data_IF_893283509075
#
_entry.id   IF_893283509075
#
_cell.length_a   1.000
_cell.length_b   1.000
_cell.length_c   1.000
_cell.angle_alpha   90.00
_cell.angle_beta   90.00
_cell.angle_gamma   90.00
#
_symmetry.space_group_name_H-M   'P 1'
#
loop_
_entity.id
_entity.type
_entity.pdbx_description
1 polymer ?
#
# COMPACT_ATOMS: atom_id res chain seq x y z
N UNK A 1 8.92 -3.28 -26.48
CA UNK A 1 8.84 -2.78 -25.21
C UNK A 1 8.01 -1.49 -25.34
N UNK A 2 7.16 -1.10 -24.34
CA UNK A 2 5.93 -0.31 -24.14
C UNK A 2 6.34 0.62 -22.68
N UNK A 3 6.45 1.46 -23.31
CA UNK A 3 5.96 2.77 -22.14
C UNK A 3 5.14 2.73 -20.80
N UNK A 4 5.54 2.31 -19.85
CA UNK A 4 4.12 1.91 -18.87
C UNK A 4 4.32 3.30 -18.12
N UNK A 5 3.42 3.92 -18.24
CA UNK A 5 2.45 4.94 -17.15
C UNK A 5 2.20 4.74 -15.57
N UNK A 6 3.18 5.03 -14.68
CA UNK A 6 2.65 4.62 -13.51
C UNK A 6 3.60 5.83 -12.22
N UNK A 7 2.62 6.69 -11.90
CA UNK A 7 2.39 7.58 -10.85
C UNK A 7 1.99 7.33 -9.99
N UNK A 8 3.13 7.74 -8.09
CA UNK A 8 2.98 7.18 -7.32
C UNK A 8 2.46 8.79 -6.59
N UNK A 9 1.03 8.71 -5.78
CA UNK A 9 1.24 10.45 -4.86
C UNK A 9 1.21 9.82 -3.44
N UNK A 10 1.99 10.54 -2.95
CA UNK A 10 1.88 10.55 -1.16
C UNK A 10 1.53 11.76 -0.57
N UNK A 11 0.39 11.44 0.12
CA UNK A 11 0.00 12.33 0.95
C UNK A 11 0.11 12.05 2.27
N UNK A 12 1.48 12.47 3.10
CA UNK A 12 1.17 12.03 4.40
C UNK A 12 1.66 10.34 4.47
N UNK A 13 0.52 9.90 5.15
CA UNK A 13 0.48 8.54 5.65
C UNK A 13 -0.33 7.72 4.09
N UNK A 14 -1.09 8.36 3.32
CA UNK A 14 -1.71 8.24 2.19
C UNK A 14 -1.05 7.84 1.01
N UNK A 15 -0.70 6.81 0.54
CA UNK A 15 -0.12 6.97 -0.85
C UNK A 15 -0.86 6.31 -1.99
N UNK A 16 -1.10 6.94 -3.03
CA UNK A 16 -2.32 6.57 -4.26
C UNK A 16 -1.09 6.54 -5.15
N UNK A 17 -1.74 4.83 -5.81
CA UNK A 17 -1.08 4.33 -7.09
C UNK A 17 -2.18 5.10 -8.76
N UNK A 18 -1.62 5.50 -9.26
CA UNK A 18 -2.21 5.69 -10.71
C UNK A 18 -1.49 4.79 -11.91
N UNK A 19 -2.28 4.33 -12.90
CA UNK A 19 -1.70 3.32 -13.72
C UNK A 19 -2.18 3.87 -14.67
N UNK A 20 -2.09 3.42 -16.22
CA UNK A 20 -2.63 4.12 -17.44
C UNK A 20 -3.77 3.62 -17.29
N UNK A 21 -4.30 2.68 -16.36
CA UNK A 21 -5.91 2.45 -17.03
C UNK A 21 -6.94 3.72 -15.77
N UNK A 22 -5.87 4.45 -14.86
CA UNK A 22 -5.98 5.48 -14.27
C UNK A 22 -5.98 5.04 -12.73
N UNK A 23 -7.24 5.52 -11.46
CA UNK A 23 -6.85 4.83 -10.07
C UNK A 23 -6.57 3.64 -10.02
N UNK A 24 -5.32 3.39 -9.84
CA UNK A 24 -5.06 1.14 -9.64
C UNK A 24 -5.08 0.93 -7.85
N UNK A 25 -4.73 1.30 -6.63
CA UNK A 25 -4.76 0.72 -5.66
C UNK A 25 -4.35 2.45 -4.78
N UNK A 26 -4.59 2.64 -3.64
CA UNK A 26 -4.15 2.88 -2.42
C UNK A 26 -3.50 1.94 -1.07
N UNK A 27 -2.27 2.62 -0.49
CA UNK A 27 -1.95 2.44 0.40
C UNK A 27 -1.98 3.40 1.73
N UNK A 28 -2.20 2.73 2.80
CA UNK A 28 -2.05 3.66 4.17
C UNK A 28 -1.16 3.59 5.13
N UNK A 29 0.32 4.08 5.21
CA UNK A 29 0.83 3.82 6.52
C UNK A 29 1.11 4.87 7.61
N UNK A 30 0.89 4.50 8.57
CA UNK A 30 0.92 5.08 9.36
C UNK A 30 1.85 4.59 10.57
N UNK A 31 2.72 5.00 11.21
CA UNK A 31 3.76 4.23 12.20
C UNK A 31 4.32 2.80 11.86
N UNK A 32 3.96 2.47 12.37
CA UNK A 32 4.18 0.64 12.73
C UNK A 32 3.29 -0.36 12.23
N UNK A 33 1.43 0.62 11.37
CA UNK A 33 0.74 0.30 10.72
C UNK A 33 0.69 0.38 9.27
N UNK A 34 0.47 -0.69 8.05
CA UNK A 34 0.10 -0.15 7.16
C UNK A 34 -1.45 -0.79 6.66
N UNK A 35 -1.76 -0.28 5.65
CA UNK A 35 -2.89 -0.96 4.78
C UNK A 35 -2.54 -0.83 3.34
N UNK A 36 -3.11 -1.55 2.82
CA UNK A 36 -3.04 -1.81 1.25
C UNK A 36 -4.23 -2.02 0.62
N UNK A 37 -5.08 -1.34 -0.49
CA UNK A 37 -6.21 -1.47 -0.40
C UNK A 37 -6.41 -2.71 -1.97
N UNK A 38 -5.29 -2.80 -2.05
CA UNK A 38 -5.08 -4.10 -3.44
C UNK A 38 -4.70 -5.38 -2.87
N UNK A 39 -3.98 -5.57 -1.62
CA UNK A 39 -4.26 -6.53 -0.87
C UNK A 39 -5.67 -6.85 0.35
N UNK A 40 -5.96 -5.47 0.36
CA UNK A 40 -7.19 -5.91 1.21
C UNK A 40 -6.72 -6.11 3.10
N UNK A 41 -4.86 -6.32 2.90
CA UNK A 41 -4.40 -6.99 4.21
C UNK A 41 -3.97 -5.32 4.83
N UNK A 42 -4.05 -5.73 6.42
CA UNK A 42 -3.41 -4.63 7.08
C UNK A 42 -1.97 -5.67 8.05
N UNK A 43 -0.82 -4.99 8.11
CA UNK A 43 0.09 -5.22 8.65
C UNK A 43 0.89 -4.44 9.93
N UNK A 44 1.11 -4.39 10.83
CA UNK A 44 1.11 -4.35 12.12
C UNK A 44 2.67 -4.80 12.28
N UNK A 45 4.04 -4.08 11.88
CA UNK A 45 5.49 -4.17 12.61
C UNK A 45 5.17 -4.52 14.11
N UNK A 46 5.57 -5.67 14.78
CA UNK A 46 5.91 -6.31 16.01
C UNK A 46 7.08 -5.90 16.26
N UNK A 47 7.45 -5.14 17.32
CA UNK A 47 8.78 -4.92 18.09
C UNK A 47 9.76 -6.07 17.93
N UNK A 48 10.81 -6.14 17.35
CA UNK A 48 11.70 -7.06 17.18
C UNK A 48 11.37 -7.59 15.32
N UNK A 49 11.65 -8.73 14.77
CA UNK A 49 11.76 -9.22 13.67
C UNK A 49 10.11 -9.54 13.10
N UNK A 50 9.34 -9.42 14.05
CA UNK A 50 8.26 -10.08 13.84
C UNK A 50 7.42 -9.10 13.01
N UNK A 51 6.36 -9.65 12.21
CA UNK A 51 5.12 -8.61 11.71
C UNK A 51 4.18 -9.17 11.71
N UNK A 52 2.85 -8.63 12.48
CA UNK A 52 1.66 -9.38 12.32
C UNK A 52 1.00 -8.87 10.85
N UNK A 53 0.81 -10.03 10.01
CA UNK A 53 -0.15 -9.91 8.89
C UNK A 53 -1.36 -10.11 9.25
N UNK A 54 -2.50 -9.83 8.83
CA UNK A 54 -4.04 -10.32 9.11
C UNK A 54 -4.08 -10.04 7.58
N UNK A 55 -4.45 -11.60 6.66
CA UNK A 55 -4.83 -11.89 5.86
C UNK A 55 -6.40 -11.87 5.93
N UNK A 56 -7.27 -11.13 5.04
CA UNK A 56 -8.66 -11.50 4.83
C UNK A 56 -9.31 -12.75 4.86
N UNK A 57 -10.11 -13.07 5.83
CA UNK A 57 -11.08 -14.77 5.30
C UNK A 57 -11.81 -14.39 4.51
#
# INVERSE_FOLDING_TARGET
MGVQFRKRKKYGPLILHFTQNGFSSWSIKIGRWSWNSNTRAHRVDLPGPLSWKQDKA
#
